data_IF_963089930197
#
_entry.id   IF_963089930197
#
_cell.length_a   1.000
_cell.length_b   1.000
_cell.length_c   1.000
_cell.angle_alpha   90.00
_cell.angle_beta   90.00
_cell.angle_gamma   90.00
#
_symmetry.space_group_name_H-M   'P 1'
#
loop_
_entity.id
_entity.type
_entity.pdbx_description
1 polymer ?
#
# COMPACT_ATOMS: atom_id res chain seq x y z
N UNK A 1 6.30 -30.18 -15.68
CA UNK A 1 5.34 -28.99 -15.81
C UNK A 1 4.91 -27.97 -15.14
N UNK A 2 5.79 -27.04 -15.36
CA UNK A 2 6.23 -25.78 -14.25
C UNK A 2 4.06 -25.24 -13.95
N UNK A 3 3.87 -25.29 -13.14
CA UNK A 3 2.91 -24.51 -12.41
C UNK A 3 2.41 -23.45 -13.59
N UNK A 4 1.35 -23.07 -14.47
CA UNK A 4 0.98 -21.82 -14.65
C UNK A 4 0.48 -21.06 -14.16
N UNK A 5 1.32 -20.03 -13.89
CA UNK A 5 1.15 -19.10 -13.09
C UNK A 5 -0.36 -18.37 -13.91
N UNK A 6 -1.46 -17.84 -13.61
CA UNK A 6 -2.77 -17.28 -14.02
C UNK A 6 -1.70 -15.76 -15.00
N UNK A 7 -2.17 -15.79 -16.09
CA UNK A 7 -1.73 -14.59 -16.42
C UNK A 7 -2.14 -13.08 -15.94
N UNK A 8 -1.40 -12.46 -15.54
CA UNK A 8 -1.51 -11.02 -15.10
C UNK A 8 -2.06 -10.12 -15.45
N UNK A 9 -2.87 -9.85 -15.84
CA UNK A 9 -3.67 -8.36 -16.76
C UNK A 9 -3.21 -7.13 -16.06
N UNK A 10 -3.66 -7.11 -14.84
CA UNK A 10 -3.12 -5.82 -14.24
C UNK A 10 -2.36 -5.63 -13.36
N UNK A 11 -1.59 -4.45 -13.33
CA UNK A 11 -0.34 -4.40 -12.10
C UNK A 11 -1.01 -3.25 -11.18
N UNK A 12 -1.18 -3.57 -10.01
CA UNK A 12 -1.54 -2.44 -9.15
C UNK A 12 0.42 -2.28 -8.02
N UNK A 13 0.77 -0.73 -8.03
CA UNK A 13 1.91 -0.59 -7.36
C UNK A 13 1.09 0.48 -6.34
N UNK A 14 1.56 0.25 -5.08
CA UNK A 14 1.43 1.03 -3.86
C UNK A 14 1.91 1.03 -2.83
N UNK A 15 1.61 1.52 -1.59
CA UNK A 15 1.89 1.19 -0.04
C UNK A 15 0.47 0.52 0.51
N UNK A 16 1.06 -0.70 1.05
CA UNK A 16 0.36 -1.34 2.11
C UNK A 16 0.96 -0.68 3.40
N UNK A 17 -0.29 -0.74 4.40
CA UNK A 17 -0.10 -0.17 5.41
C UNK A 17 -1.35 -0.47 6.75
N UNK A 18 -0.98 -0.92 7.82
CA UNK A 18 -1.47 -1.14 9.10
C UNK A 18 -2.53 -0.31 9.35
N UNK A 19 -3.46 -0.02 9.49
CA UNK A 19 -4.13 0.95 9.95
C UNK A 19 -4.95 1.07 11.20
N UNK A 20 -5.14 2.22 11.53
CA UNK A 20 -5.74 2.59 13.20
C UNK A 20 -6.65 4.04 12.90
N UNK A 21 -7.85 3.05 12.63
CA UNK A 21 -8.96 4.16 12.64
C UNK A 21 -9.82 4.98 13.04
N UNK A 22 -10.44 5.72 14.03
CA UNK A 22 -11.22 6.36 14.38
C UNK A 22 -12.30 6.91 13.51
N UNK A 23 -13.81 6.29 13.61
CA UNK A 23 -14.51 7.07 13.07
C UNK A 23 -15.55 7.76 13.94
N UNK A 24 -16.22 8.77 12.86
CA UNK A 24 -16.72 9.60 13.84
C UNK A 24 -18.29 9.45 14.89
N UNK A 25 -18.34 8.26 14.78
CA UNK A 25 -19.40 7.71 15.20
C UNK A 25 -18.86 6.48 16.55
N UNK A 26 -17.65 7.05 17.24
CA UNK A 26 -16.63 6.56 17.84
C UNK A 26 -16.28 4.92 17.82
N UNK A 27 -16.68 4.28 16.68
CA UNK A 27 -15.89 3.02 15.91
C UNK A 27 -14.27 3.28 16.14
N UNK A 28 -14.03 2.15 16.68
CA UNK A 28 -12.28 2.17 16.43
C UNK A 28 -11.71 1.02 15.37
N UNK A 29 -11.31 0.84 14.53
CA UNK A 29 -10.69 0.19 14.09
C UNK A 29 -9.24 -0.32 13.84
N UNK A 30 -8.51 -1.01 14.64
CA UNK A 30 -7.13 -0.91 15.25
C UNK A 30 -6.41 -2.13 14.55
N UNK A 31 -5.43 -1.79 13.97
CA UNK A 31 -4.19 -2.78 13.49
C UNK A 31 -5.24 -3.45 11.82
N UNK A 32 -5.64 -2.65 11.53
CA UNK A 32 -6.51 -3.37 9.58
C UNK A 32 -5.18 -3.33 9.11
N UNK A 33 -5.81 -4.48 7.81
CA UNK A 33 -5.09 -3.91 6.92
C UNK A 33 -5.51 -2.46 6.30
N UNK A 34 -4.51 -2.01 5.54
CA UNK A 34 -4.83 -0.60 4.83
C UNK A 34 -3.52 -0.24 4.05
N UNK A 35 -3.81 0.99 3.33
CA UNK A 35 -2.97 1.46 2.46
C UNK A 35 -3.99 1.30 0.88
N UNK A 36 -2.88 2.39 0.36
CA UNK A 36 -3.86 2.73 -0.89
C UNK A 36 -3.55 1.78 -2.01
N UNK A 37 -3.29 0.63 -1.57
CA UNK A 37 -2.78 -0.69 -2.40
C UNK A 37 -4.21 -1.37 -2.39
N UNK A 38 -4.37 -1.86 -1.60
CA UNK A 38 -5.79 -3.26 -0.92
C UNK A 38 -6.78 -2.46 -1.39
N UNK A 39 -6.97 -0.71 -1.31
CA UNK A 39 -8.35 -0.47 -1.53
C UNK A 39 -8.29 -0.39 -3.08
N UNK A 40 -7.25 -0.23 -3.97
CA UNK A 40 -7.14 0.04 -5.06
C UNK A 40 -8.07 -1.21 -5.85
N UNK A 41 -6.72 -2.52 -5.08
CA UNK A 41 -7.25 -3.81 -5.70
C UNK A 41 -8.12 -4.49 -5.05
N UNK A 42 -8.87 -4.33 -3.95
CA UNK A 42 -10.51 -4.52 -3.55
C UNK A 42 -11.19 -3.73 -4.16
N UNK A 43 -11.32 -2.76 -5.05
CA UNK A 43 -12.15 -1.96 -5.69
C UNK A 43 -12.33 -2.78 -7.26
N UNK A 44 -10.97 -2.57 -7.55
CA UNK A 44 -10.71 -3.28 -9.00
C UNK A 44 -10.68 -4.73 -9.03
N UNK A 45 -10.85 -5.60 -8.25
CA UNK A 45 -11.30 -6.95 -7.95
C UNK A 45 -12.59 -7.61 -7.83
N UNK A 46 -13.37 -6.28 -7.96
CA UNK A 46 -14.85 -6.45 -8.35
C UNK A 46 -14.85 -6.63 -10.03
N UNK A 47 -14.16 -6.51 -10.62
CA UNK A 47 -14.33 -6.48 -12.01
C UNK A 47 -13.19 -7.33 -12.69
N UNK A 48 -12.19 -7.48 -11.71
CA UNK A 48 -10.84 -8.07 -12.73
C UNK A 48 -10.62 -9.32 -11.65
N UNK A 49 -9.90 -10.50 -11.98
CA UNK A 49 -9.27 -11.57 -10.71
C UNK A 49 -7.69 -11.64 -11.24
N UNK A 50 -7.23 -11.24 -12.39
CA UNK A 50 -6.12 -11.63 -12.50
C UNK A 50 -5.37 -9.96 -11.97
N UNK A 51 -4.83 -10.00 -11.02
CA UNK A 51 -4.19 -9.07 -10.57
C UNK A 51 -2.83 -9.18 -9.53
N UNK A 52 -1.80 -8.22 -10.23
CA UNK A 52 -0.91 -8.65 -9.79
C UNK A 52 -0.28 -7.39 -8.35
N UNK A 53 0.09 -7.32 -6.97
CA UNK A 53 0.88 -6.16 -6.31
C UNK A 53 2.26 -6.10 -6.23
N UNK A 54 1.97 -4.88 -6.35
CA UNK A 54 3.46 -4.43 -6.47
C UNK A 54 3.89 -3.16 -4.75
N UNK A 55 4.55 -3.61 -3.96
CA UNK A 55 4.65 -3.24 -2.69
C UNK A 55 6.14 -3.57 -2.05
N UNK A 56 6.39 -2.80 -1.19
CA UNK A 56 7.25 -3.51 -0.20
C UNK A 56 7.04 -3.11 1.13
N UNK A 57 7.09 -3.98 1.97
CA UNK A 57 6.59 -4.05 3.51
C UNK A 57 7.67 -4.91 3.92
N UNK A 58 8.09 -4.46 5.92
CA UNK A 58 9.22 -4.76 6.39
C UNK A 58 8.50 -6.66 7.16
N UNK A 59 9.99 -6.91 7.70
CA UNK A 59 9.44 -8.15 8.21
C UNK A 59 8.19 -8.41 8.99
N UNK A 60 7.66 -7.31 10.25
CA UNK A 60 6.88 -7.20 11.10
C UNK A 60 5.30 -7.14 10.27
N UNK A 61 5.65 -6.45 9.12
CA UNK A 61 3.81 -6.63 8.70
C UNK A 61 3.44 -8.19 8.26
N UNK A 62 1.82 -8.07 8.99
CA UNK A 62 0.84 -10.00 9.10
C UNK A 62 1.06 -10.25 7.41
N UNK A 63 1.75 -11.25 7.93
CA UNK A 63 1.85 -12.15 6.71
C UNK A 63 0.38 -12.90 6.36
N UNK A 64 -0.84 -13.00 6.98
CA UNK A 64 -2.02 -13.21 7.30
C UNK A 64 -2.43 -12.33 6.18
N UNK A 65 -2.37 -11.66 6.25
CA UNK A 65 -3.08 -10.45 5.12
C UNK A 65 -2.78 -10.36 3.83
N UNK A 66 -1.80 -10.70 3.47
CA UNK A 66 -1.21 -11.24 1.96
C UNK A 66 -1.66 -12.56 1.32
N UNK A 67 -1.32 -13.66 2.46
CA UNK A 67 -2.60 -15.02 2.41
C UNK A 67 -3.88 -14.72 2.10
N UNK A 68 -4.39 -13.67 2.90
CA UNK A 68 -5.62 -13.62 2.44
C UNK A 68 -6.23 -13.12 0.87
N UNK A 69 -4.82 -11.88 0.65
CA UNK A 69 -5.16 -11.30 -0.58
C UNK A 69 -4.82 -12.23 -1.66
N UNK A 70 -3.99 -13.32 -1.20
CA UNK A 70 -3.90 -14.29 -2.57
C UNK A 70 -4.99 -15.27 -2.28
N UNK A 71 -5.79 -15.86 -1.55
CA UNK A 71 -7.22 -16.31 -1.44
C UNK A 71 -7.91 -15.86 -2.04
N UNK A 72 -7.99 -14.55 -2.04
CA UNK A 72 -8.79 -13.52 -3.13
C UNK A 72 -8.60 -13.81 -4.35
N UNK A 73 -7.76 -14.25 -5.33
CA UNK A 73 -7.14 -14.17 -6.35
C UNK A 73 -6.14 -12.94 -6.96
N UNK A 74 -5.48 -12.51 -5.79
CA UNK A 74 -4.62 -11.11 -5.97
C UNK A 74 -3.14 -11.89 -5.73
N UNK A 75 -2.09 -11.55 -6.89
CA UNK A 75 -0.97 -12.44 -6.97
C UNK A 75 0.11 -11.55 -5.81
N UNK A 76 0.35 -11.75 -4.84
CA UNK A 76 1.58 -10.91 -4.22
C UNK A 76 2.40 -11.23 -4.16
N UNK A 77 3.20 -12.22 -5.38
CA UNK A 77 4.67 -12.16 -5.38
C UNK A 77 6.13 -10.96 -5.59
N UNK A 78 4.75 -10.09 -5.85
CA UNK A 78 5.60 -8.42 -6.40
C UNK A 78 5.35 -7.62 -5.03
N UNK A 79 5.21 -8.30 -3.79
CA UNK A 79 5.19 -7.83 -2.45
C UNK A 79 6.73 -8.22 -1.73
N UNK A 80 7.25 -7.32 -2.21
CA UNK A 80 8.81 -7.84 -1.17
C UNK A 80 8.75 -7.41 -0.13
N UNK A 81 9.46 -8.28 0.72
CA UNK A 81 9.76 -8.23 2.66
C UNK A 81 11.33 -7.57 2.35
N UNK A 82 11.08 -6.85 3.25
CA UNK A 82 13.01 -6.46 3.73
C UNK A 82 13.12 -6.43 5.06
N UNK A 83 14.09 -6.13 5.36
CA UNK A 83 14.59 -6.47 6.84
C UNK A 83 15.03 -5.04 7.25
N UNK A 84 14.62 -4.32 6.58
CA UNK A 84 14.77 -2.54 6.66
C UNK A 84 13.74 -2.78 8.06
N UNK A 85 13.64 -1.74 8.86
CA UNK A 85 12.46 -1.35 9.37
C UNK A 85 11.74 -0.34 8.35
N UNK A 86 10.68 -0.57 8.65
CA UNK A 86 9.48 0.65 7.84
C UNK A 86 8.26 1.14 8.71
N UNK A 87 7.81 2.19 8.45
CA UNK A 87 6.88 2.43 9.39
C UNK A 87 5.89 2.32 8.19
N UNK A 88 5.04 1.25 8.76
CA UNK A 88 3.25 0.98 7.77
C UNK A 88 2.65 1.34 8.72
N UNK A 89 2.59 1.60 9.84
CA UNK A 89 1.13 2.13 10.57
C UNK A 89 0.67 3.23 9.99
N UNK A 90 -0.49 3.54 9.91
CA UNK A 90 -1.46 4.86 9.68
C UNK A 90 -2.11 4.68 10.81
N UNK A 91 -2.17 6.17 11.45
CA UNK A 91 -3.39 6.51 11.98
C UNK A 91 -4.48 7.66 11.74
N UNK A 92 -5.56 7.88 11.66
CA UNK A 92 -6.32 8.71 11.41
C UNK A 92 -7.47 8.97 12.27
N UNK A 93 -8.05 9.73 12.61
CA UNK A 93 -9.27 10.23 13.57
C UNK A 93 -9.96 11.36 12.41
N UNK A 94 -10.89 10.80 12.41
CA UNK A 94 -12.29 11.65 11.51
C UNK A 94 -13.18 12.18 12.97
N UNK A 95 -13.16 13.25 12.98
CA UNK A 95 -13.57 14.34 13.89
C UNK A 95 -15.10 14.69 13.29
N UNK A 96 -15.56 14.51 11.70
CA UNK A 96 -16.57 14.65 11.27
C UNK A 96 -16.07 13.19 9.99
N UNK A 97 -17.54 13.68 9.23
CA UNK A 97 -17.41 13.00 7.93
C UNK A 97 -16.22 13.27 6.83
N UNK A 98 -15.52 14.64 6.89
CA UNK A 98 -14.74 15.12 6.42
C UNK A 98 -13.53 15.75 6.55
N UNK A 99 -13.46 15.43 7.87
CA UNK A 99 -12.06 16.51 8.57
C UNK A 99 -11.23 15.06 8.78
N UNK A 100 -10.47 14.69 8.09
CA UNK A 100 -9.17 13.41 9.37
C UNK A 100 -7.77 14.69 9.73
N UNK A 101 -7.80 13.72 10.91
CA UNK A 101 -7.08 14.50 11.66
C UNK A 101 -5.84 12.83 11.75
N UNK A 102 -4.38 13.01 11.58
CA UNK A 102 -3.67 12.00 11.05
C UNK A 102 -2.21 11.73 12.14
N UNK A 103 -2.45 13.07 13.29
CA UNK A 103 -1.32 13.51 14.24
C UNK A 103 -2.26 13.02 15.86
N UNK A 104 -1.22 13.14 16.84
CA UNK A 104 -1.83 13.15 18.43
C UNK A 104 -2.70 12.12 18.60
N UNK A 105 -2.27 10.94 18.29
CA UNK A 105 -3.42 9.87 18.18
C UNK A 105 -3.62 9.73 19.92
N UNK A 106 -2.64 10.05 20.85
CA UNK A 106 -2.84 9.93 22.40
C UNK A 106 -4.25 10.41 22.47
N UNK A 107 -4.29 11.88 21.98
CA UNK A 107 -5.72 12.54 22.53
C UNK A 107 -6.84 12.20 21.80
N UNK A 108 -6.54 11.41 20.52
CA UNK A 108 -7.48 11.10 19.97
C UNK A 108 -8.23 9.69 20.61
N UNK A 109 -7.19 8.83 21.53
CA UNK A 109 -7.90 7.50 21.78
C UNK A 109 -8.37 8.13 23.35
N UNK A 110 -7.57 8.92 24.22
CA UNK A 110 -7.93 9.74 25.32
C UNK A 110 -9.57 10.16 25.37
N UNK A 111 -9.64 11.19 24.35
CA UNK A 111 -11.06 11.78 24.21
C UNK A 111 -12.49 10.87 24.06
N UNK A 112 -12.05 9.60 23.32
CA UNK A 112 -13.09 8.32 23.33
C UNK A 112 -12.97 7.96 24.36
N UNK A 113 -11.96 7.61 25.29
CA UNK A 113 -12.10 6.71 26.38
C UNK A 113 -11.65 5.51 25.82
N UNK A 114 -10.95 5.43 24.83
CA UNK A 114 -10.64 3.92 24.37
C UNK A 114 -8.99 4.09 24.94
N UNK A 115 -8.85 2.52 25.24
CA UNK A 115 -7.33 2.03 25.60
C UNK A 115 -6.37 2.42 24.47
N UNK A 116 -5.01 3.05 24.64
CA UNK A 116 -4.49 3.61 23.72
C UNK A 116 -3.41 1.86 22.95
N UNK A 117 -3.59 1.60 22.17
CA UNK A 117 -3.60 0.44 21.44
C UNK A 117 -1.59 0.03 21.45
N UNK A 118 -1.27 -1.07 22.02
CA UNK A 118 0.24 -1.22 22.13
C UNK A 118 0.51 -1.17 20.45
N UNK A 119 0.01 -1.61 19.23
CA UNK A 119 0.35 -1.53 18.73
C UNK A 119 1.06 0.24 17.64
N UNK A 120 0.62 1.15 18.60
CA UNK A 120 0.96 2.49 18.02
C UNK A 120 1.94 2.95 18.86
N UNK A 121 2.36 2.63 20.17
CA UNK A 121 3.57 2.20 21.05
C UNK A 121 4.72 3.14 19.68
N UNK A 122 5.38 4.10 20.11
CA UNK A 122 6.38 5.29 19.64
C UNK A 122 6.23 5.22 17.82
N UNK A 123 5.07 5.01 17.40
CA UNK A 123 4.38 5.50 16.16
C UNK A 123 4.86 7.08 15.70
N UNK A 124 5.23 7.58 15.13
CA UNK A 124 5.68 9.01 14.55
C UNK A 124 4.79 9.30 13.18
N UNK A 125 3.98 10.22 13.13
CA UNK A 125 3.29 10.58 11.67
C UNK A 125 4.31 10.43 10.80
N UNK A 126 4.82 10.49 9.74
CA UNK A 126 5.37 10.49 8.74
C UNK A 126 5.60 11.98 8.57
N UNK A 127 7.05 12.49 8.10
CA UNK A 127 6.90 13.91 7.68
C UNK A 127 6.49 14.62 6.90
N UNK A 128 5.91 15.60 7.19
CA UNK A 128 5.41 16.46 6.09
C UNK A 128 6.44 16.88 5.08
N UNK A 129 7.36 16.33 4.04
CA UNK A 129 8.30 16.81 3.36
C UNK A 129 7.68 16.69 2.01
N UNK A 130 8.22 17.12 1.09
CA UNK A 130 8.29 16.77 -0.17
C UNK A 130 9.46 15.93 -0.48
N UNK A 131 8.50 14.89 -1.83
CA UNK A 131 9.36 13.63 -1.93
C UNK A 131 10.78 14.13 -2.68
N UNK A 132 12.18 13.48 -2.20
CA UNK A 132 13.76 13.45 -2.65
C UNK A 132 12.96 12.92 -4.29
N UNK A 133 13.64 13.98 -5.13
CA UNK A 133 13.87 13.77 -6.80
C UNK A 133 15.60 12.65 -6.90
N UNK A 134 16.27 12.85 -5.96
CA UNK A 134 17.53 11.88 -6.65
C UNK A 134 17.83 10.97 -5.36
N UNK A 135 16.87 10.37 -4.13
CA UNK A 135 17.10 9.47 -3.19
C UNK A 135 15.75 8.79 -3.18
N UNK A 136 15.37 7.27 -3.60
CA UNK A 136 14.40 7.14 -2.97
C UNK A 136 13.71 6.23 -1.66
N UNK A 137 13.11 5.99 -1.45
CA UNK A 137 12.44 5.92 -0.02
C UNK A 137 12.38 4.45 0.32
N UNK A 138 12.68 4.59 1.59
CA UNK A 138 12.68 2.84 1.79
C UNK A 138 11.02 1.91 1.45
N UNK A 139 10.34 2.46 1.18
CA UNK A 139 9.44 1.76 0.78
C UNK A 139 9.05 1.62 -0.53
N UNK A 140 10.01 2.22 -1.77
CA UNK A 140 10.43 2.76 -2.84
C UNK A 140 10.17 0.58 -3.49
N UNK A 141 9.10 0.70 -4.54
CA UNK A 141 9.68 -0.54 -5.22
C UNK A 141 10.44 -0.68 -5.97
N UNK A 142 11.59 -2.11 -5.55
CA UNK A 142 12.68 -2.12 -6.57
C UNK A 142 12.22 -2.80 -7.63
N UNK A 143 13.37 -2.81 -9.21
CA UNK A 143 13.25 -3.55 -10.37
C UNK A 143 13.33 -4.58 -10.15
N UNK A 144 14.10 -5.29 -9.19
CA UNK A 144 14.61 -6.72 -8.51
C UNK A 144 13.13 -7.54 -8.25
N UNK A 145 12.23 -6.49 -7.50
CA UNK A 145 10.82 -6.64 -6.79
C UNK A 145 10.04 -7.52 -7.63
N UNK A 146 10.27 -6.93 -8.99
CA UNK A 146 8.89 -7.00 -10.04
C UNK A 146 8.99 -8.31 -10.70
N UNK A 147 7.85 -9.15 -10.41
CA UNK A 147 8.15 -10.77 -11.17
C UNK A 147 7.86 -10.56 -12.89
N UNK A 148 9.02 -11.37 -13.17
CA UNK A 148 9.16 -11.20 -14.83
C UNK A 148 8.23 -11.16 -15.62
N UNK A 149 6.82 -11.95 -15.22
CA UNK A 149 5.62 -12.20 -16.06
C UNK A 149 4.49 -11.12 -15.75
N UNK A 150 5.19 -10.14 -14.27
CA UNK A 150 4.15 -8.94 -14.64
C UNK A 150 4.96 -7.93 -15.93
N UNK A 151 5.35 -8.09 -16.32
CA UNK A 151 5.81 -6.81 -17.23
C UNK A 151 4.97 -7.15 -18.82
N UNK A 152 4.38 -8.58 -18.87
CA UNK A 152 3.37 -8.77 -19.77
C UNK A 152 1.49 -8.37 -19.46
N UNK A 153 1.56 -7.62 -18.40
CA UNK A 153 0.52 -7.02 -17.87
C UNK A 153 -0.07 -5.90 -18.77
N UNK A 154 -1.64 -6.21 -18.93
CA UNK A 154 -2.04 -4.93 -20.16
C UNK A 154 -2.03 -3.72 -19.61
N UNK A 155 -2.46 -3.10 -18.27
CA UNK A 155 -2.29 -2.27 -17.59
C UNK A 155 -1.68 -2.27 -15.86
N UNK A 156 -0.59 -0.94 -15.49
CA UNK A 156 -0.61 -0.81 -14.52
C UNK A 156 -0.86 0.78 -14.08
N UNK A 157 -1.59 0.39 -12.94
CA UNK A 157 -1.83 1.25 -11.79
C UNK A 157 -0.94 2.03 -10.61
N UNK A 158 -0.29 3.07 -10.67
CA UNK A 158 0.67 3.52 -9.62
C UNK A 158 -0.35 4.15 -8.91
N UNK A 159 -0.80 4.14 -7.58
CA UNK A 159 -0.98 4.57 -6.49
C UNK A 159 -0.11 5.64 -6.32
N UNK A 160 -0.43 6.26 -4.65
CA UNK A 160 0.52 7.08 -3.83
C UNK A 160 1.68 6.86 -3.83
N UNK A 161 2.52 6.77 -3.89
CA UNK A 161 4.26 6.71 -4.26
C UNK A 161 4.69 8.03 -4.52
N UNK A 162 5.97 7.95 -3.98
CA UNK A 162 6.99 8.81 -4.06
C UNK A 162 7.54 8.89 -5.94
N UNK A 163 7.81 10.31 -6.02
CA UNK A 163 7.92 10.48 -7.59
C UNK A 163 9.60 9.67 -8.40
N UNK A 164 10.04 9.68 -7.53
CA UNK A 164 11.00 8.28 -8.17
C UNK A 164 10.25 7.25 -8.53
N UNK A 165 9.28 6.32 -7.59
CA UNK A 165 8.56 5.44 -8.03
C UNK A 165 7.76 5.54 -9.23
N UNK A 166 7.27 6.74 -9.02
CA UNK A 166 6.50 7.05 -10.73
C UNK A 166 7.26 6.81 -11.84
N UNK A 167 8.10 7.82 -11.62
CA UNK A 167 9.29 7.32 -12.55
C UNK A 167 9.63 6.32 -13.33
N UNK A 168 10.02 5.23 -12.35
CA UNK A 168 11.09 4.43 -12.20
C UNK A 168 9.87 3.31 -12.67
N UNK A 169 8.50 2.97 -12.57
CA UNK A 169 7.94 1.97 -12.84
C UNK A 169 7.38 2.28 -13.99
N UNK A 170 6.77 3.62 -14.40
CA UNK A 170 5.85 4.08 -15.41
C UNK A 170 6.91 3.61 -16.61
N UNK A 171 8.14 3.89 -16.53
CA UNK A 171 9.11 3.45 -17.49
C UNK A 171 9.68 2.02 -17.69
N UNK A 172 9.43 1.02 -16.65
CA UNK A 172 9.81 -0.19 -16.77
C UNK A 172 8.89 -0.44 -17.64
N UNK A 173 7.83 -0.60 -17.20
CA UNK A 173 6.79 -1.06 -17.84
C UNK A 173 6.25 -1.02 -18.95
N UNK A 174 6.47 0.59 -19.56
CA UNK A 174 6.58 0.39 -21.24
C UNK A 174 7.59 -0.03 -21.99
N UNK A 175 8.70 -0.53 -21.20
CA UNK A 175 9.05 -1.20 -22.18
C UNK A 175 8.98 -2.59 -21.97
N UNK A 176 7.74 -3.00 -21.68
CA UNK A 176 7.07 -4.38 -21.54
C UNK A 176 5.59 -4.45 -22.85
N UNK A 177 4.71 -4.91 -22.50
CA UNK A 177 3.40 -5.51 -23.12
C UNK A 177 2.18 -4.19 -22.75
N UNK A 178 2.31 -3.16 -21.41
CA UNK A 178 1.56 -2.58 -20.98
C UNK A 178 0.85 -1.10 -21.96
N UNK A 179 -0.11 -1.39 -21.99
CA UNK A 179 -0.91 -0.18 -23.27
C UNK A 179 -1.33 0.82 -22.55
N UNK A 180 -1.91 0.67 -20.69
CA UNK A 180 -2.34 1.26 -20.23
C UNK A 180 -2.07 2.25 -19.23
N UNK A 181 -1.16 2.95 -18.67
CA UNK A 181 -0.96 3.66 -17.58
C UNK A 181 -2.15 4.57 -16.63
N UNK A 182 -2.05 4.30 -15.53
CA UNK A 182 -3.08 5.24 -14.87
C UNK A 182 -2.03 5.75 -13.11
N UNK A 183 -1.55 7.04 -12.89
CA UNK A 183 -0.93 7.62 -12.15
C UNK A 183 -1.75 8.17 -10.84
N UNK A 184 -1.81 7.95 -9.75
CA UNK A 184 -2.40 8.64 -8.62
C UNK A 184 -1.00 9.36 -8.25
N UNK A 185 -0.68 10.40 -8.24
CA UNK A 185 0.37 11.23 -7.72
C UNK A 185 -0.34 11.57 -6.03
N UNK A 186 0.79 11.50 -5.10
CA UNK A 186 0.55 12.22 -4.19
C UNK A 186 0.47 13.49 -4.07
N UNK A 187 -0.57 13.94 -2.90
CA UNK A 187 -0.54 15.52 -2.44
C UNK A 187 0.70 15.60 -2.61
N UNK A 188 1.80 16.92 -3.18
CA UNK A 188 2.40 17.75 -2.54
C UNK A 188 2.79 17.89 -1.75
#
# INVERSE_FOLDING_TARGET
MLPSHPVIRFVLAGQLRRDYLLLPDGKAHLDIPGGGLFYSAAGLRIWETNLGLLSRVSEDYPTAWLEKAAGYGMDTRGVAVTTDPLEQRSFCAYTDLNTPETDNPVVHFSRLEIPFPRGLLGYTPPPNQPDSRTRPSPHAVQLRDIPEDYRDATALHVGPLEFLNHALLTTHFRQGSTTTLTLDPSPG
#
